data_IF_460627795113
#
_entry.id   IF_460627795113
#
_cell.length_a   1.000
_cell.length_b   1.000
_cell.length_c   1.000
_cell.angle_alpha   90.00
_cell.angle_beta   90.00
_cell.angle_gamma   90.00
#
_symmetry.space_group_name_H-M   'P 1'
#
loop_
_entity.id
_entity.type
_entity.pdbx_description
1 polymer ?
#
# COMPACT_ATOMS: atom_id res chain seq x y z
N UNK A 1 6.15 12.96 24.88
CA UNK A 1 5.82 11.54 24.99
C UNK A 1 5.81 11.70 23.56
N UNK A 2 6.14 10.79 22.80
CA UNK A 2 6.18 10.82 21.25
C UNK A 2 4.60 10.29 20.69
N UNK A 3 3.72 11.51 20.27
CA UNK A 3 2.42 11.06 19.74
C UNK A 3 3.04 10.54 18.39
N UNK A 4 3.07 9.05 18.18
CA UNK A 4 3.12 8.31 17.18
C UNK A 4 1.77 8.03 16.46
N UNK A 5 1.61 9.40 15.72
CA UNK A 5 0.44 9.34 15.37
C UNK A 5 0.67 8.71 14.05
N UNK A 6 -0.01 7.03 13.95
CA UNK A 6 -0.44 5.79 13.08
C UNK A 6 -1.44 6.68 12.07
N UNK A 7 -1.29 7.63 11.70
CA UNK A 7 -1.62 8.07 9.71
C UNK A 7 -1.02 6.97 9.37
N UNK A 8 -2.17 6.49 8.45
CA UNK A 8 -2.08 5.40 7.43
C UNK A 8 -1.55 6.28 6.17
N UNK A 9 -0.24 6.93 6.11
CA UNK A 9 0.29 7.81 5.04
C UNK A 9 -0.13 6.29 3.59
N UNK A 10 -0.97 7.05 2.98
CA UNK A 10 -0.91 6.25 1.37
C UNK A 10 -0.03 6.45 0.81
N UNK A 11 0.55 5.51 0.58
CA UNK A 11 1.87 4.55 0.10
C UNK A 11 2.56 5.83 -1.02
N UNK A 12 3.36 6.92 -0.35
CA UNK A 12 3.91 7.71 -1.25
C UNK A 12 4.92 7.18 -2.53
N UNK A 13 4.99 7.82 -3.95
CA UNK A 13 5.40 7.09 -4.65
C UNK A 13 7.06 6.43 -4.32
N UNK A 14 7.37 7.16 -3.85
CA UNK A 14 8.44 6.24 -3.24
C UNK A 14 9.08 5.24 -2.03
N UNK A 15 7.83 5.60 -1.55
CA UNK A 15 7.87 4.21 -0.57
C UNK A 15 6.86 3.16 -1.49
N UNK A 16 6.52 3.37 -2.08
CA UNK A 16 6.18 1.99 -2.80
C UNK A 16 6.71 1.40 -3.60
N UNK A 17 7.71 2.29 -4.64
CA UNK A 17 9.03 1.34 -4.99
C UNK A 17 9.56 0.71 -3.98
N UNK A 18 10.15 1.14 -3.01
CA UNK A 18 10.61 0.91 -2.15
C UNK A 18 10.41 -0.43 -1.93
N UNK A 19 9.40 -0.37 -1.88
CA UNK A 19 8.33 -1.86 -0.95
C UNK A 19 8.55 -2.83 -2.23
N UNK A 20 8.08 -2.47 -3.47
CA UNK A 20 8.73 -3.80 -4.58
C UNK A 20 9.56 -4.23 -4.92
N UNK A 21 10.91 -2.80 -4.86
CA UNK A 21 12.11 -4.01 -4.88
C UNK A 21 12.03 -4.81 -4.06
N UNK A 22 11.88 -4.63 -2.19
CA UNK A 22 12.39 -5.31 -1.72
C UNK A 22 11.00 -6.90 -2.00
N UNK A 23 10.37 -6.93 -2.27
CA UNK A 23 9.36 -8.07 -3.11
C UNK A 23 10.06 -8.94 -3.76
N UNK A 24 10.80 -7.89 -5.37
CA UNK A 24 11.55 -8.61 -6.07
C UNK A 24 12.82 -9.46 -5.81
N UNK A 25 13.71 -9.17 -4.35
CA UNK A 25 14.41 -9.99 -4.03
C UNK A 25 13.98 -11.57 -2.97
N UNK A 26 12.90 -11.49 -3.12
CA UNK A 26 12.31 -12.60 -2.01
C UNK A 26 12.14 -13.68 -3.29
N UNK A 27 12.42 -15.60 -3.14
CA UNK A 27 11.91 -16.29 -4.13
C UNK A 27 10.69 -16.07 -4.81
N UNK A 28 10.91 -16.08 -6.25
CA UNK A 28 9.81 -16.53 -7.15
C UNK A 28 8.35 -17.36 -6.39
N UNK A 29 8.41 -18.12 -5.62
CA UNK A 29 7.50 -18.53 -5.37
C UNK A 29 6.81 -17.82 -4.26
N UNK A 30 7.13 -16.63 -3.85
CA UNK A 30 6.94 -16.41 -2.48
C UNK A 30 6.23 -14.38 -3.18
N UNK A 31 6.81 -14.18 -4.45
CA UNK A 31 6.45 -13.30 -4.55
C UNK A 31 4.74 -12.63 -5.53
N UNK A 32 4.20 -13.52 -5.88
CA UNK A 32 2.37 -13.90 -6.31
C UNK A 32 1.92 -13.04 -4.90
N UNK A 33 2.09 -13.76 -3.80
CA UNK A 33 1.20 -13.62 -2.85
C UNK A 33 1.72 -12.24 -2.12
N UNK A 34 2.83 -11.53 -2.33
CA UNK A 34 3.16 -10.33 -1.57
C UNK A 34 2.76 -9.37 -2.41
N UNK A 35 2.30 -9.47 -3.80
CA UNK A 35 1.89 -8.58 -4.55
C UNK A 35 0.40 -8.31 -4.68
N UNK A 36 -0.22 -9.53 -4.15
CA UNK A 36 -1.33 -9.39 -3.95
C UNK A 36 -1.43 -8.53 -2.58
N UNK A 37 -0.95 -8.56 -1.74
CA UNK A 37 -1.19 -7.57 -0.62
C UNK A 37 -0.98 -5.84 -0.81
N UNK A 38 0.11 -6.10 -1.88
CA UNK A 38 0.10 -4.54 -2.36
C UNK A 38 -1.30 -3.98 -3.04
N UNK A 39 -1.80 -5.11 -3.62
CA UNK A 39 -2.78 -5.01 -4.95
C UNK A 39 -3.64 -4.56 -4.28
N UNK A 40 -4.08 -5.31 -3.25
CA UNK A 40 -5.25 -5.02 -2.18
C UNK A 40 -5.50 -3.63 -1.60
N UNK A 41 -4.19 -3.43 -1.01
CA UNK A 41 -4.32 -2.22 -0.79
C UNK A 41 -4.41 -1.08 -1.23
N UNK A 42 -3.48 -1.22 -1.96
CA UNK A 42 -3.57 -0.27 -3.51
C UNK A 42 -5.40 0.05 -3.61
N UNK A 43 -5.90 -1.20 -3.90
CA UNK A 43 -7.73 -1.08 -4.25
C UNK A 43 -8.54 -0.64 -3.45
N UNK A 44 -8.07 -0.96 -1.83
CA UNK A 44 -8.79 -0.23 -0.63
C UNK A 44 -8.39 1.17 -0.79
N UNK A 45 -7.45 2.29 -0.64
CA UNK A 45 -7.25 3.28 -1.47
C UNK A 45 -8.39 3.90 -2.24
N UNK A 46 -8.00 3.21 -3.16
CA UNK A 46 -8.58 3.55 -4.67
C UNK A 46 -10.38 3.82 -4.03
N UNK A 47 -10.85 2.90 -3.22
CA UNK A 47 -12.34 2.47 -2.92
C UNK A 47 -12.35 3.54 -1.66
N UNK A 48 -11.49 3.69 -1.18
CA UNK A 48 -11.93 4.74 -0.30
C UNK A 48 -12.30 6.13 -0.45
N UNK A 49 -11.18 6.29 -1.83
CA UNK A 49 -11.09 7.59 -2.22
C UNK A 49 -12.44 8.35 -3.11
N UNK A 50 -12.78 6.57 -3.60
CA UNK A 50 -14.44 6.93 -4.61
C UNK A 50 -15.51 7.42 -3.76
N UNK A 51 -15.20 6.86 -2.27
CA UNK A 51 -16.28 6.46 -1.65
C UNK A 51 -16.36 8.46 -1.16
N UNK A 52 -15.48 8.82 -0.80
CA UNK A 52 -14.88 10.33 -0.17
C UNK A 52 -15.85 11.30 -1.54
N UNK A 53 -15.21 10.97 -2.50
CA UNK A 53 -15.88 11.76 -3.28
C UNK A 53 -17.26 11.23 -3.52
N UNK A 54 -17.80 10.61 -3.17
CA UNK A 54 -19.58 10.85 -3.94
C UNK A 54 -20.46 10.52 -2.74
N UNK A 55 -19.71 11.15 -1.70
CA UNK A 55 -20.54 11.49 -0.46
C UNK A 55 -20.47 13.45 -0.67
N UNK A 56 -19.75 14.22 -1.72
CA UNK A 56 -19.72 15.52 -1.59
C UNK A 56 -20.89 15.65 -2.85
#
# INVERSE_FOLDING_TARGET
MNEEDGASAAPTGDGLLSRLELIEQRPLAERADAYVQVHDELSAVLDASERERASR
#
